data_IF_917444760969
#
_entry.id   IF_917444760969
#
_cell.length_a   1.000
_cell.length_b   1.000
_cell.length_c   1.000
_cell.angle_alpha   90.00
_cell.angle_beta   90.00
_cell.angle_gamma   90.00
#
_symmetry.space_group_name_H-M   'P 1'
#
loop_
_entity.id
_entity.type
_entity.pdbx_description
1 polymer ?
#
# COMPACT_ATOMS: atom_id res chain seq x y z
N UNK A 1 16.93 3.10 6.53
CA UNK A 1 16.23 4.12 7.25
C UNK A 1 17.27 4.17 7.96
N UNK A 2 17.79 5.36 9.17
CA UNK A 2 18.83 4.65 10.16
C UNK A 2 17.61 4.89 11.45
N UNK A 3 16.49 5.89 11.24
CA UNK A 3 15.43 6.46 12.35
C UNK A 3 14.14 6.23 11.60
N UNK A 4 13.52 4.91 11.33
CA UNK A 4 12.40 4.33 11.34
C UNK A 4 11.21 5.22 12.83
N UNK A 5 9.91 5.69 12.19
CA UNK A 5 8.98 5.81 12.99
C UNK A 5 7.95 4.89 12.02
N UNK A 6 7.18 4.08 13.61
CA UNK A 6 6.10 3.22 12.98
C UNK A 6 4.81 3.18 13.69
N UNK A 7 3.54 3.93 13.43
CA UNK A 7 2.15 3.60 14.12
C UNK A 7 1.91 2.66 13.31
N UNK A 8 1.52 1.87 14.03
CA UNK A 8 0.16 0.58 13.86
C UNK A 8 -1.40 1.21 14.45
N UNK A 9 -2.12 1.00 12.65
CA UNK A 9 -3.32 0.93 13.11
C UNK A 9 -3.97 -0.10 12.84
N UNK A 10 -5.45 -0.44 13.53
CA UNK A 10 -6.17 -1.69 13.32
C UNK A 10 -7.55 -0.69 12.87
N UNK A 11 -8.27 -1.60 11.84
CA UNK A 11 -9.39 -1.73 11.11
C UNK A 11 -10.60 -2.69 11.67
N UNK A 12 -11.83 -2.32 11.80
CA UNK A 12 -12.87 -3.07 11.95
C UNK A 12 -14.19 -2.79 11.27
N UNK A 13 -15.34 -3.49 10.88
CA UNK A 13 -16.41 -3.06 10.56
C UNK A 13 -16.95 -2.14 11.21
N UNK A 14 -17.09 -1.01 10.69
CA UNK A 14 -17.65 0.64 11.22
C UNK A 14 -18.40 0.49 12.25
N UNK A 15 -19.58 -0.56 12.14
CA UNK A 15 -20.36 -1.09 13.76
C UNK A 15 -19.87 -1.60 14.90
N UNK A 16 -18.50 -2.25 14.78
CA UNK A 16 -17.49 -2.87 15.94
C UNK A 16 -17.16 -1.45 16.90
N UNK A 17 -17.12 -2.33 17.93
CA UNK A 17 -17.02 -1.07 18.82
C UNK A 17 -15.31 -0.33 19.40
N UNK A 18 -14.57 -1.14 18.48
CA UNK A 18 -13.50 0.02 18.09
C UNK A 18 -13.05 -0.14 16.81
N UNK A 19 -13.50 0.05 15.92
CA UNK A 19 -13.30 0.03 14.02
C UNK A 19 -12.57 0.73 13.83
N UNK A 20 -11.65 1.33 14.65
CA UNK A 20 -10.53 1.97 13.93
C UNK A 20 -9.95 2.40 15.30
N UNK A 21 -8.54 1.66 15.79
CA UNK A 21 -7.95 2.07 16.54
C UNK A 21 -6.35 2.47 16.17
N UNK A 22 -6.18 3.71 15.93
CA UNK A 22 -4.97 4.33 16.04
C UNK A 22 -3.41 4.71 17.07
N UNK A 23 -2.47 4.21 16.89
CA UNK A 23 -1.28 4.09 17.72
C UNK A 23 -0.76 5.43 17.83
N UNK A 24 0.35 5.62 18.29
CA UNK A 24 1.34 6.77 17.83
C UNK A 24 2.63 6.78 16.78
N UNK A 25 3.38 7.58 16.16
CA UNK A 25 4.63 6.90 16.03
C UNK A 25 5.46 6.75 16.76
N UNK A 26 6.40 5.96 16.83
CA UNK A 26 7.30 5.31 17.87
C UNK A 26 8.92 4.85 16.98
N UNK A 27 9.51 5.05 17.40
CA UNK A 27 11.00 5.34 16.97
C UNK A 27 11.73 3.72 17.77
N UNK A 28 11.17 3.19 18.97
CA UNK A 28 11.95 2.11 19.83
C UNK A 28 10.97 0.84 19.81
N UNK A 29 11.67 -0.43 19.60
CA UNK A 29 11.11 -1.43 19.43
C UNK A 29 10.24 -1.90 20.35
N UNK A 30 10.40 -1.58 21.74
CA UNK A 30 9.77 -1.88 22.97
C UNK A 30 8.06 -1.12 22.72
N UNK A 31 8.50 0.16 22.63
CA UNK A 31 7.29 1.28 22.26
C UNK A 31 6.37 0.89 21.03
N UNK A 32 7.09 0.20 19.83
CA UNK A 32 6.18 -0.18 18.92
C UNK A 32 5.80 -1.59 19.21
N UNK A 33 6.20 -2.64 19.57
CA UNK A 33 5.59 -3.69 20.69
C UNK A 33 4.53 -3.61 21.34
N UNK A 34 4.80 -2.58 22.37
CA UNK A 34 4.07 -2.39 23.20
C UNK A 34 2.60 -1.51 22.74
N UNK A 35 2.54 -0.91 21.59
CA UNK A 35 1.30 -0.55 20.69
C UNK A 35 0.48 -1.33 19.75
N UNK A 36 1.37 -2.81 19.36
CA UNK A 36 0.96 -3.72 18.74
C UNK A 36 -0.01 -4.28 19.61
N UNK A 37 0.36 -4.88 20.59
CA UNK A 37 0.05 -5.88 21.96
C UNK A 37 -0.83 -5.47 22.32
N UNK A 38 -1.76 -3.35 22.12
CA UNK A 38 -2.56 -3.04 22.87
C UNK A 38 -4.05 -3.27 21.52
N UNK A 39 -3.28 -3.80 20.68
CA UNK A 39 -4.51 -3.68 19.57
C UNK A 39 -5.40 -4.62 19.84
N UNK A 40 -6.73 -4.52 20.20
CA UNK A 40 -7.84 -5.12 20.44
C UNK A 40 -8.35 -5.79 19.44
N UNK A 41 -8.53 -6.66 19.05
CA UNK A 41 -8.71 -7.85 17.82
C UNK A 41 -9.89 -8.40 18.46
N UNK A 42 -11.59 -7.60 18.49
CA UNK A 42 -13.07 -7.94 18.64
C UNK A 42 -13.10 -9.30 17.93
N UNK A 43 -12.71 -10.24 17.40
CA UNK A 43 -12.88 -11.17 16.96
C UNK A 43 -14.28 -11.22 16.46
N UNK A 44 -14.82 -10.43 15.42
CA UNK A 44 -16.20 -10.55 14.73
C UNK A 44 -15.28 -10.73 13.30
N UNK A 45 -14.80 -10.56 13.18
CA UNK A 45 -14.32 -10.80 10.96
C UNK A 45 -14.93 -12.09 10.38
N UNK A 46 -16.36 -12.13 10.51
CA UNK A 46 -16.73 -13.07 9.91
C UNK A 46 -17.55 -12.55 8.62
N UNK A 47 -17.30 -11.04 8.64
CA UNK A 47 -18.24 -10.24 7.54
C UNK A 47 -17.70 -9.96 6.12
N UNK A 48 -18.20 -9.59 5.26
CA UNK A 48 -17.77 -8.92 3.73
C UNK A 48 -17.09 -7.28 3.82
N UNK A 49 -17.17 -6.89 4.91
CA UNK A 49 -17.01 -5.33 4.87
C UNK A 49 -16.20 -5.14 6.27
N UNK A 50 -15.17 -4.60 5.87
CA UNK A 50 -14.19 -4.07 6.56
C UNK A 50 -13.39 -2.64 6.43
N UNK A 51 -13.33 -1.55 6.99
CA UNK A 51 -13.50 -0.34 7.10
C UNK A 51 -12.45 0.36 6.83
N UNK A 52 -11.31 -0.23 5.37
CA UNK A 52 -10.31 -0.48 5.40
C UNK A 52 -10.46 1.27 4.62
N UNK A 53 -11.43 1.72 4.25
CA UNK A 53 -11.09 3.35 3.83
C UNK A 53 -11.21 4.51 4.87
N UNK A 54 -11.91 4.22 6.02
CA UNK A 54 -11.37 4.83 7.84
C UNK A 54 -9.84 4.89 7.53
N UNK A 55 -9.09 3.75 7.80
CA UNK A 55 -7.82 4.17 8.08
C UNK A 55 -6.96 4.88 6.98
N UNK A 56 -7.27 4.89 5.42
CA UNK A 56 -6.83 5.85 4.64
C UNK A 56 -7.32 7.18 4.84
N UNK A 57 -9.09 7.41 5.19
CA UNK A 57 -8.95 8.60 5.59
C UNK A 57 -8.33 9.33 6.83
N UNK A 58 -7.96 8.67 7.98
CA UNK A 58 -7.44 8.83 8.84
C UNK A 58 -6.00 9.18 8.69
N UNK A 59 -5.51 8.50 8.10
CA UNK A 59 -4.30 8.46 7.60
C UNK A 59 -4.03 10.03 6.62
N UNK A 60 -5.31 9.89 5.47
CA UNK A 60 -5.15 11.08 4.53
C UNK A 60 -5.34 12.44 5.34
N UNK A 61 -5.91 12.49 6.46
CA UNK A 61 -6.72 13.95 7.28
C UNK A 61 -6.33 14.28 8.52
N UNK A 62 -5.80 13.35 9.19
CA UNK A 62 -5.37 13.33 10.47
C UNK A 62 -3.88 12.89 10.80
N UNK A 63 -3.46 12.61 10.20
CA UNK A 63 -1.27 11.96 10.34
C UNK A 63 -1.17 12.95 9.64
N UNK A 64 0.03 14.08 10.50
CA UNK A 64 1.21 15.03 9.43
C UNK A 64 2.43 14.27 9.60
N UNK A 65 3.20 14.44 8.43
CA UNK A 65 4.00 13.77 8.92
C UNK A 65 5.14 15.36 8.65
N UNK A 66 6.35 14.94 9.47
CA UNK A 66 7.75 16.15 9.05
C UNK A 66 8.15 15.51 8.20
N UNK A 67 8.13 14.49 7.78
CA UNK A 67 8.83 13.91 6.46
C UNK A 67 8.68 14.75 5.06
N UNK A 68 7.17 14.89 4.91
CA UNK A 68 6.96 15.32 3.92
C UNK A 68 6.69 16.70 4.60
N UNK A 69 6.41 17.45 5.32
CA UNK A 69 6.64 19.42 5.52
C UNK A 69 7.65 19.68 5.32
N UNK A 70 9.38 18.76 5.82
CA UNK A 70 10.33 19.11 6.01
C UNK A 70 11.41 18.82 5.27
N UNK A 71 11.05 17.62 4.17
CA UNK A 71 11.80 16.85 3.22
C UNK A 71 11.68 16.53 2.41
N UNK A 72 10.03 16.74 1.80
CA UNK A 72 9.27 16.69 0.79
C UNK A 72 9.09 14.82 0.41
N UNK A 73 9.21 13.84 1.62
CA UNK A 73 8.70 12.97 1.63
C UNK A 73 7.92 12.06 2.19
N UNK A 74 7.06 11.30 1.26
CA UNK A 74 6.17 10.76 1.85
C UNK A 74 6.82 9.45 2.64
N UNK A 75 5.48 9.33 3.57
CA UNK A 75 5.40 8.06 4.45
C UNK A 75 5.28 6.86 3.61
N UNK A 76 4.88 5.67 4.62
CA UNK A 76 4.61 4.63 4.01
C UNK A 76 3.71 4.13 4.60
N UNK A 77 2.55 3.84 4.12
CA UNK A 77 1.06 2.99 4.40
C UNK A 77 0.97 1.59 3.73
N UNK A 78 0.85 0.96 4.60
CA UNK A 78 0.52 -0.57 4.46
C UNK A 78 -0.93 -1.06 5.11
N UNK A 79 -1.80 -1.23 3.98
CA UNK A 79 -3.07 -1.71 4.74
C UNK A 79 -2.91 -3.63 4.34
N UNK A 80 -3.15 -3.99 4.98
CA UNK A 80 -3.51 -5.73 5.18
C UNK A 80 -4.76 -5.93 5.07
N UNK A 81 -5.41 -6.78 4.20
CA UNK A 81 -6.63 -6.77 3.57
C UNK A 81 -6.73 -8.27 2.73
N UNK A 82 -7.98 -8.88 3.65
CA UNK A 82 -8.57 -9.67 2.58
C UNK A 82 -10.02 -9.94 2.44
N UNK A 83 -10.83 -9.05 2.65
CA UNK A 83 -12.47 -8.58 1.74
C UNK A 83 -12.21 -7.52 0.66
N UNK A 84 -12.68 -7.12 0.19
CA UNK A 84 -13.20 -5.98 -1.00
C UNK A 84 -12.94 -4.45 -0.45
N UNK A 85 -12.41 -3.76 -1.34
CA UNK A 85 -12.82 -2.17 -0.41
C UNK A 85 -13.84 -1.58 -0.64
N UNK A 86 -14.29 -0.69 0.52
CA UNK A 86 -15.22 -0.14 -0.14
C UNK A 86 -15.74 1.01 -0.98
N UNK A 87 -16.60 1.38 -1.76
CA UNK A 87 -16.69 1.98 -2.89
C UNK A 87 -16.48 4.08 -2.36
N UNK A 88 -16.48 3.99 -1.13
CA UNK A 88 -16.37 5.56 -0.79
C UNK A 88 -16.59 5.13 0.93
N UNK A 89 -15.77 6.60 1.59
CA UNK A 89 -16.15 7.41 2.86
C UNK A 89 -17.18 7.31 3.11
N UNK A 90 -17.99 6.67 4.27
CA UNK A 90 -19.11 6.84 4.53
C UNK A 90 -18.94 8.49 5.28
N UNK A 91 -20.17 9.51 5.15
CA UNK A 91 -19.34 10.90 5.89
C UNK A 91 -20.44 10.52 7.32
N UNK A 92 -21.71 9.33 7.12
CA UNK A 92 -21.82 9.18 8.54
C UNK A 92 -21.38 8.29 9.24
N UNK A 93 -20.56 7.42 8.93
CA UNK A 93 -19.71 6.51 9.71
C UNK A 93 -17.97 7.78 10.34
N UNK A 94 -17.57 8.55 9.19
CA UNK A 94 -16.67 9.27 9.87
C UNK A 94 -17.40 10.46 10.72
N UNK A 95 -18.07 10.65 10.67
CA UNK A 95 -18.77 11.90 11.75
C UNK A 95 -19.02 10.89 13.15
N UNK A 96 -19.23 9.97 13.36
CA UNK A 96 -19.74 8.72 14.03
C UNK A 96 -18.85 8.27 15.20
N UNK A 97 -17.48 7.67 14.16
CA UNK A 97 -15.91 7.33 14.71
C UNK A 97 -15.12 8.42 14.85
N UNK A 98 -14.77 9.63 13.97
CA UNK A 98 -13.80 10.31 14.00
C UNK A 98 -14.34 11.94 14.21
N UNK A 99 -16.13 12.27 14.19
CA UNK A 99 -16.41 13.26 14.49
C UNK A 99 -15.96 14.49 13.46
N UNK A 100 -15.51 14.02 12.76
CA UNK A 100 -15.77 15.41 10.96
C UNK A 100 -16.87 15.40 10.51
N UNK A 101 -17.23 17.07 10.04
CA UNK A 101 -18.63 17.18 9.31
C UNK A 101 -17.89 17.07 7.86
N UNK A 102 -18.17 15.95 7.22
CA UNK A 102 -18.22 15.86 5.63
C UNK A 102 -19.39 16.02 5.11
N UNK A 103 -19.51 17.04 4.09
CA UNK A 103 -20.61 17.56 3.41
C UNK A 103 -21.54 16.23 2.37
N UNK A 104 -20.23 15.32 2.13
CA UNK A 104 -20.89 14.48 1.63
C UNK A 104 -19.73 13.31 1.36
N UNK A 105 -20.55 11.79 1.47
CA UNK A 105 -19.71 10.73 1.08
C UNK A 105 -18.40 10.79 -0.04
N UNK A 106 -17.17 10.27 0.39
CA UNK A 106 -15.72 10.65 -0.61
C UNK A 106 -15.65 9.52 -1.44
N UNK A 107 -15.77 9.44 -2.58
CA UNK A 107 -14.95 8.39 -3.27
C UNK A 107 -13.90 7.72 -2.95
N UNK A 108 -13.42 6.69 -3.14
CA UNK A 108 -12.43 5.93 -2.39
C UNK A 108 -11.78 6.22 -3.66
N UNK A 109 -11.55 6.53 -4.92
CA UNK A 109 -11.01 6.84 -5.94
C UNK A 109 -9.82 8.21 -5.23
N UNK A 110 -10.89 9.39 -5.00
CA UNK A 110 -10.84 10.56 -5.03
C UNK A 110 -10.23 10.89 -3.19
N UNK A 111 -10.29 9.72 -2.33
CA UNK A 111 -9.13 9.44 -1.01
C UNK A 111 -7.84 9.18 -1.38
N UNK A 112 -8.04 7.97 -2.51
CA UNK A 112 -6.44 7.66 -2.77
C UNK A 112 -5.74 8.79 -3.45
N UNK A 113 -6.29 9.45 -4.16
CA UNK A 113 -5.63 10.77 -4.94
C UNK A 113 -4.94 11.62 -3.72
N UNK A 114 -6.23 12.45 -2.98
CA UNK A 114 -5.59 12.79 -1.66
C UNK A 114 -4.38 12.00 -0.47
N UNK A 115 -4.50 10.54 -0.23
CA UNK A 115 -4.06 9.89 0.28
C UNK A 115 -2.24 10.10 -0.04
N UNK A 116 -2.24 10.02 -1.25
CA UNK A 116 -1.20 9.65 -1.84
C UNK A 116 -0.09 11.39 -2.00
N UNK A 117 -0.63 11.82 -1.70
CA UNK A 117 0.13 13.29 -1.43
C UNK A 117 0.94 13.09 -0.23
N UNK A 118 0.62 12.14 0.64
CA UNK A 118 1.17 12.58 2.15
C UNK A 118 2.02 11.32 2.10
N UNK A 119 1.27 9.71 1.29
CA UNK A 119 2.03 8.88 1.39
C UNK A 119 1.64 7.57 0.30
N UNK A 120 3.11 6.93 0.40
CA UNK A 120 2.99 6.31 -0.44
C UNK A 120 2.34 4.70 -0.11
N UNK A 121 0.92 4.33 -0.19
CA UNK A 121 -0.17 3.51 0.26
C UNK A 121 0.08 1.86 -0.63
N UNK A 122 0.08 1.05 0.08
CA UNK A 122 0.63 -0.14 -0.33
C UNK A 122 -0.27 -1.48 0.25
N UNK A 123 -0.87 -2.42 -0.56
CA UNK A 123 -1.98 -3.23 -0.21
C UNK A 123 -1.32 -4.70 0.01
N UNK A 124 -1.26 -5.03 1.12
CA UNK A 124 -0.64 -6.76 1.74
C UNK A 124 -1.99 -7.41 1.78
N UNK A 125 -2.34 -8.32 0.53
CA UNK A 125 -3.33 -9.15 0.47
C UNK A 125 -3.38 -10.60 0.73
N UNK A 126 -4.36 -10.98 1.43
CA UNK A 126 -3.72 -12.12 2.32
C UNK A 126 -4.15 -13.37 1.22
N UNK A 127 -3.76 -14.24 1.49
CA UNK A 127 -3.52 -15.60 0.55
C UNK A 127 -4.86 -16.03 -0.06
N UNK A 128 -5.56 -16.17 1.05
CA UNK A 128 -7.34 -16.59 0.89
C UNK A 128 -7.87 -16.17 0.03
N UNK A 129 -7.37 -14.29 0.20
CA UNK A 129 -8.68 -13.47 -1.04
C UNK A 129 -8.95 -14.55 -1.48
N UNK A 130 -10.34 -13.98 -2.84
CA UNK A 130 -10.99 -14.54 -3.70
C UNK A 130 -10.35 -13.58 -4.82
N UNK A 131 -9.73 -14.21 -6.14
CA UNK A 131 -9.53 -13.21 -7.33
C UNK A 131 -10.51 -12.12 -7.79
N UNK A 132 -11.60 -11.91 -7.03
CA UNK A 132 -12.79 -10.76 -7.54
C UNK A 132 -12.28 -10.01 -6.20
N UNK A 133 -11.51 -10.63 -5.05
CA UNK A 133 -11.14 -9.22 -4.19
C UNK A 133 -9.93 -8.67 -4.70
N UNK A 134 -9.10 -9.84 -5.02
CA UNK A 134 -7.49 -9.29 -5.85
C UNK A 134 -8.26 -8.49 -6.92
N UNK A 135 -8.84 -8.28 -7.64
CA UNK A 135 -9.02 -7.42 -8.78
C UNK A 135 -9.95 -5.96 -8.51
N UNK A 136 -10.83 -6.37 -7.85
CA UNK A 136 -11.27 -4.61 -6.59
C UNK A 136 -9.68 -4.12 -6.14
N UNK A 137 -8.60 -5.07 -5.43
CA UNK A 137 -7.94 -3.77 -5.04
C UNK A 137 -7.00 -3.66 -6.19
N UNK A 138 -6.59 -4.18 -7.41
CA UNK A 138 -5.62 -3.73 -7.96
C UNK A 138 -6.30 -2.66 -9.14
N UNK A 139 -7.54 -2.60 -9.29
CA UNK A 139 -8.49 -1.74 -10.10
C UNK A 139 -8.10 -0.79 -9.16
N UNK A 140 -8.02 -0.16 -8.17
CA UNK A 140 -7.85 0.85 -7.26
C UNK A 140 -6.09 1.26 -7.32
N UNK A 141 -4.89 -0.02 -7.14
CA UNK A 141 -3.88 0.45 -6.11
C UNK A 141 -2.73 -0.24 -7.35
N UNK A 142 -3.23 -0.60 -8.48
CA UNK A 142 -2.44 -1.43 -9.66
C UNK A 142 -1.17 -2.83 -8.55
N UNK A 143 -0.16 -2.43 -9.50
CA UNK A 143 1.27 -2.86 -8.80
C UNK A 143 1.48 -2.89 -7.88
N UNK A 144 0.63 -2.08 -6.85
CA UNK A 144 0.67 -1.67 -5.58
C UNK A 144 -0.03 -2.40 -4.73
N UNK A 145 -0.56 -3.93 -5.35
CA UNK A 145 -1.37 -4.76 -4.58
C UNK A 145 0.08 -5.82 -4.59
N UNK A 146 0.07 -6.46 -3.14
CA UNK A 146 1.40 -7.19 -3.06
C UNK A 146 0.20 -8.69 -2.66
N UNK A 147 0.24 -9.91 -3.14
CA UNK A 147 -0.45 -11.00 -2.15
C UNK A 147 1.06 -11.33 -1.37
N UNK A 148 0.53 -11.87 -0.37
CA UNK A 148 1.13 -12.32 0.66
C UNK A 148 0.72 -13.74 0.97
N UNK A 149 1.40 -14.55 0.61
CA UNK A 149 1.27 -16.22 0.65
C UNK A 149 1.26 -16.70 2.23
N UNK A 150 2.02 -16.06 3.19
CA UNK A 150 2.03 -16.04 4.41
C UNK A 150 2.55 -14.99 5.73
N UNK A 151 1.70 -14.97 6.69
CA UNK A 151 1.60 -13.83 7.43
C UNK A 151 2.88 -13.08 7.56
N UNK A 152 3.91 -14.06 8.14
CA UNK A 152 4.92 -13.83 8.56
C UNK A 152 6.11 -13.33 7.25
N UNK A 153 5.92 -12.97 6.47
CA UNK A 153 6.17 -12.50 5.04
C UNK A 153 6.10 -10.92 5.42
N UNK A 154 4.94 -10.02 5.78
CA UNK A 154 4.29 -9.26 6.12
C UNK A 154 5.42 -8.04 6.37
N UNK A 155 6.34 -8.27 7.23
CA UNK A 155 7.33 -7.43 7.54
C UNK A 155 9.03 -7.02 6.03
N UNK A 156 8.83 -8.25 5.94
CA UNK A 156 9.59 -8.49 4.81
C UNK A 156 8.93 -7.91 3.69
N UNK A 157 7.65 -7.92 3.12
CA UNK A 157 7.27 -6.71 2.15
C UNK A 157 7.07 -5.91 2.21
N UNK A 158 6.97 -5.67 3.61
CA UNK A 158 6.73 -3.80 3.91
C UNK A 158 8.13 -3.39 3.24
N UNK A 159 9.25 -3.91 4.32
CA UNK A 159 10.76 -3.34 3.84
C UNK A 159 11.22 -3.71 2.89
N UNK A 160 10.89 -4.45 1.82
CA UNK A 160 11.34 -4.80 0.72
C UNK A 160 11.01 -3.71 -0.13
N UNK A 161 9.37 -2.81 -0.11
CA UNK A 161 8.88 -1.60 -1.05
C UNK A 161 9.62 -0.57 -0.45
N UNK A 162 10.06 0.00 1.20
CA UNK A 162 10.61 0.54 1.50
C UNK A 162 12.09 0.76 0.76
N UNK A 163 13.07 -0.73 0.85
CA UNK A 163 13.96 -0.70 0.75
C UNK A 163 14.56 -0.14 -1.09
N UNK A 164 13.83 -0.77 -1.88
CA UNK A 164 13.53 -0.20 -3.59
C UNK A 164 13.21 1.27 -3.84
N UNK A 165 12.18 1.38 -3.15
CA UNK A 165 11.52 2.51 -3.27
C UNK A 165 12.53 3.91 -3.03
N UNK A 166 13.36 3.55 -2.22
CA UNK A 166 14.47 4.85 -1.06
C UNK A 166 15.96 4.20 -2.20
N UNK A 167 16.26 3.48 -2.96
CA UNK A 167 16.98 2.92 -3.55
C UNK A 167 18.21 2.36 -2.64
N UNK A 168 17.80 1.71 -1.29
CA UNK A 168 18.97 1.43 -0.54
C UNK A 168 19.19 -0.28 -0.90
N UNK A 169 18.71 -0.45 -1.98
CA UNK A 169 18.91 -1.61 -2.68
C UNK A 169 18.97 -1.55 -4.31
N UNK A 170 19.62 -2.25 -4.92
CA UNK A 170 19.78 -1.76 -6.60
C UNK A 170 18.71 -2.52 -7.27
N UNK A 171 18.36 -3.61 -6.91
CA UNK A 171 17.17 -4.57 -7.00
C UNK A 171 16.83 -5.16 -6.40
N UNK A 172 15.56 -6.12 -7.18
CA UNK A 172 14.90 -7.21 -5.84
C UNK A 172 16.07 -8.39 -5.95
N UNK A 173 16.84 -8.72 -6.82
CA UNK A 173 17.66 -10.02 -6.67
C UNK A 173 18.28 -9.42 -4.98
N UNK A 174 19.19 -8.30 -5.06
CA UNK A 174 19.96 -7.74 -4.11
C UNK A 174 18.91 -7.80 -2.75
N UNK A 175 17.88 -7.15 -2.83
CA UNK A 175 17.38 -7.62 -1.30
C UNK A 175 16.91 -8.95 -0.91
N UNK A 176 16.79 -9.78 -2.11
CA UNK A 176 16.45 -11.41 -1.53
C UNK A 176 17.79 -11.51 -1.21
N UNK A 177 18.48 -11.37 -1.92
CA UNK A 177 19.88 -11.95 -0.89
C UNK A 177 20.70 -11.13 0.32
N UNK A 178 20.00 -10.12 0.71
CA UNK A 178 20.64 -9.42 2.02
C UNK A 178 19.43 -10.53 2.99
N UNK A 179 18.08 -10.78 2.28
CA UNK A 179 17.27 -11.29 3.52
C UNK A 179 18.25 -12.69 4.08
N UNK A 180 18.66 -13.49 2.78
CA UNK A 180 19.18 -14.64 3.21
C UNK A 180 20.45 -14.63 3.73
N UNK A 181 20.90 -13.66 3.53
CA UNK A 181 22.40 -13.57 4.47
C UNK A 181 22.29 -13.28 5.80
N UNK A 182 20.81 -12.37 6.16
CA UNK A 182 20.35 -12.32 7.50
C UNK A 182 19.74 -13.82 8.14
N UNK A 183 19.60 -14.75 7.58
CA UNK A 183 19.33 -15.88 7.96
C UNK A 183 17.73 -16.30 7.38
N UNK A 184 17.39 -15.26 6.70
CA UNK A 184 16.12 -15.84 6.46
C UNK A 184 15.95 -17.45 4.75
N UNK A 185 15.09 -18.13 5.87
CA UNK A 185 15.34 -19.19 4.73
C UNK A 185 14.95 -19.33 2.89
N UNK A 186 15.36 -19.95 2.36
CA UNK A 186 15.30 -19.82 0.67
C UNK A 186 13.46 -19.79 0.70
N UNK A 187 12.66 -20.69 1.30
CA UNK A 187 11.25 -20.84 0.89
C UNK A 187 10.82 -19.28 1.21
N UNK A 188 11.27 -18.96 1.97
CA UNK A 188 10.66 -17.55 3.15
C UNK A 188 11.02 -16.49 2.02
N UNK A 189 12.33 -16.61 1.50
CA UNK A 189 12.87 -15.31 0.75
C UNK A 189 12.18 -15.58 -0.82
N UNK A 190 12.04 -16.27 -1.39
CA UNK A 190 11.36 -16.59 -2.72
C UNK A 190 9.58 -16.14 -2.55
N UNK A 191 8.85 -16.55 -1.61
CA UNK A 191 7.64 -16.17 -1.36
C UNK A 191 7.85 -14.65 -1.26
N UNK A 192 8.54 -14.04 -0.44
CA UNK A 192 8.87 -12.33 -0.31
C UNK A 192 8.97 -11.97 -1.70
N UNK A 193 10.19 -12.54 -2.30
CA UNK A 193 10.18 -12.27 -3.54
C UNK A 193 9.37 -12.15 -5.00
N UNK A 194 9.03 -13.31 -4.30
CA UNK A 194 6.92 -13.49 -5.79
C UNK A 194 6.42 -12.24 -5.55
N UNK A 195 5.93 -12.22 -4.16
CA UNK A 195 4.82 -11.06 -3.54
C UNK A 195 5.67 -9.49 -4.30
N UNK A 196 6.77 -9.28 -4.38
CA UNK A 196 7.36 -8.06 -4.76
C UNK A 196 7.57 -7.86 -6.28
N UNK A 197 7.63 -8.83 -6.94
CA UNK A 197 8.00 -8.81 -8.73
C UNK A 197 7.24 -8.09 -9.24
N UNK A 198 5.67 -7.78 -9.05
CA UNK A 198 5.13 -6.92 -10.11
C UNK A 198 5.10 -5.78 -9.60
N UNK A 199 5.47 -5.01 -8.71
CA UNK A 199 5.90 -3.96 -8.20
C UNK A 199 6.93 -3.38 -8.46
N UNK A 200 8.26 -4.57 -8.25
CA UNK A 200 9.48 -4.27 -8.67
C UNK A 200 9.54 -4.39 -10.34
N UNK A 201 9.63 -4.98 -11.14
CA UNK A 201 9.41 -4.45 -12.47
C UNK A 201 8.47 -3.54 -12.76
N UNK A 202 7.31 -2.78 -12.14
CA UNK A 202 7.05 -1.65 -12.64
C UNK A 202 7.84 -0.52 -12.38
N UNK A 203 9.06 -0.60 -11.33
CA UNK A 203 9.80 0.57 -11.37
C UNK A 203 10.86 -0.02 -11.81
N UNK A 204 11.16 -1.21 -12.77
CA UNK A 204 11.92 -1.58 -13.18
C UNK A 204 13.06 -1.78 -12.09
N UNK A 205 12.91 -2.60 -11.07
CA UNK A 205 13.83 -3.25 -10.43
C UNK A 205 14.05 -4.51 -10.15
N UNK A 206 13.39 -4.94 -10.94
CA UNK A 206 13.41 -6.33 -10.91
C UNK A 206 14.41 -7.42 -11.67
N UNK A 207 15.37 -6.44 -11.94
CA UNK A 207 16.57 -7.47 -12.44
C UNK A 207 16.43 -7.98 -13.14
N UNK A 208 15.48 -7.72 -14.47
CA UNK A 208 14.95 -8.22 -15.61
C UNK A 208 16.06 -7.44 -17.07
N UNK A 209 16.66 -8.08 -17.79
CA UNK A 209 17.25 -6.89 -19.05
C UNK A 209 16.03 -6.65 -19.50
N UNK A 210 16.42 -5.08 -19.33
CA UNK A 210 15.10 -4.20 -20.38
C UNK A 210 15.71 -3.87 -21.66
N UNK A 211 14.62 -4.64 -22.69
CA UNK A 211 14.68 -4.65 -24.30
C UNK A 211 14.87 -2.88 -24.69
N UNK A 212 16.46 -2.93 -25.36
CA UNK A 212 17.04 -1.55 -25.76
C UNK A 212 15.61 -1.19 -26.56
N UNK A 213 14.86 -0.20 -26.50
CA UNK A 213 13.55 0.38 -27.14
C UNK A 213 14.47 1.36 -27.66
N UNK A 214 14.86 1.02 -28.85
CA UNK A 214 15.03 2.39 -30.17
C UNK A 214 14.16 3.41 -30.43
N UNK A 215 14.08 4.72 -30.05
CA UNK A 215 12.69 5.26 -30.73
C UNK A 215 12.89 4.82 -32.37
N UNK A 216 11.58 4.43 -32.39
CA UNK A 216 10.93 4.26 -34.19
C UNK A 216 10.87 5.42 -34.34
N UNK A 217 11.91 6.16 -35.21
CA UNK A 217 11.62 6.95 -36.19
C UNK A 217 10.68 7.22 -36.92
N UNK A 218 9.25 7.86 -36.16
CA UNK A 218 8.49 7.86 -36.95
C UNK A 218 8.56 8.82 -38.30
N UNK A 219 7.76 8.38 -39.32
CA UNK A 219 8.02 9.47 -41.02
C UNK A 219 7.13 10.57 -40.70
N UNK A 220 8.01 11.39 -40.13
CA UNK A 220 7.99 12.98 -40.29
C UNK A 220 7.52 13.62 -41.72
N UNK A 221 5.98 13.42 -42.07
CA UNK A 221 5.25 13.98 -42.97
C UNK A 221 4.83 12.91 -44.07
N UNK A 222 3.41 12.80 -43.75
CA UNK A 222 2.65 12.20 -44.71
C UNK A 222 1.84 13.49 -45.57
N UNK A 223 1.58 12.80 -46.67
CA UNK A 223 1.33 13.77 -47.50
C UNK A 223 -0.31 13.82 -47.36
N UNK A 224 -0.87 15.12 -47.77
CA UNK A 224 -2.42 15.11 -47.01
C UNK A 224 -3.54 14.28 -47.82
N UNK A 225 -3.90 13.22 -47.20
CA UNK A 225 -4.41 11.83 -46.57
C UNK A 225 -5.88 12.44 -48.05
N UNK A 226 -6.08 12.33 -49.53
CA UNK A 226 -6.69 12.71 -50.63
C UNK A 226 -7.98 12.68 -50.67
N UNK A 227 -8.37 13.15 -48.89
CA UNK A 227 -10.37 13.09 -48.74
C UNK A 227 -10.50 14.48 -49.16
N UNK A 228 -10.17 15.37 -50.14
CA UNK A 228 -11.56 16.35 -50.32
C UNK A 228 -13.09 15.78 -49.84
N UNK A 229 -13.11 16.71 -48.98
CA UNK A 229 -14.56 16.31 -48.06
C UNK A 229 -15.34 17.20 -49.25
N UNK A 230 -16.53 16.46 -49.89
CA UNK A 230 -17.50 16.12 -50.29
C UNK A 230 -18.75 16.82 -48.89
#
# INVERSE_FOLDING_TARGET
VEHPQVCFMAVGHAMDRAPLQVGQFESTASLIDAWLTRIWMEGGGAGQHEAYELAMYYAARHVTLDSVQLRGQRGFLFLTADVAPNPAVSRVEVKRILGDDLPADVPIRALIEELQRSFEPFVLLADAASPKVERAWRDLFGDRVLRMRHTDDAAHIASGLVALLQGSVGSLGAYVGRLEAQGLGRKAAARVATALVPFAASIGRDGAPRPIVKPLDLPKGDPPSGLERL
#
